data_IF_234133273089
#
_entry.id   IF_234133273089
#
_cell.length_a   1.000
_cell.length_b   1.000
_cell.length_c   1.000
_cell.angle_alpha   90.00
_cell.angle_beta   90.00
_cell.angle_gamma   90.00
#
_symmetry.space_group_name_H-M   'P 1'
#
loop_
_entity.id
_entity.type
_entity.pdbx_description
1 polymer ?
#
# COMPACT_ATOMS: atom_id res chain seq x y z
N UNK A 1 4.23 0.00 -19.63
CA UNK A 1 3.41 -1.00 -18.12
C UNK A 1 4.56 -0.68 -17.50
N UNK A 2 3.72 -0.59 -16.09
CA UNK A 2 4.43 -0.48 -14.81
C UNK A 2 5.71 -1.92 -14.88
N UNK A 3 6.48 -1.86 -13.96
CA UNK A 3 7.29 -2.86 -13.43
C UNK A 3 6.91 -3.55 -12.23
N UNK A 4 6.58 -4.81 -12.00
CA UNK A 4 6.78 -5.02 -10.46
C UNK A 4 7.94 -6.40 -10.46
N UNK A 5 9.17 -6.19 -9.72
CA UNK A 5 9.69 -7.10 -9.32
C UNK A 5 9.37 -7.57 -7.80
N UNK A 6 9.34 -9.45 -7.99
CA UNK A 6 9.09 -9.64 -6.60
C UNK A 6 11.01 -10.36 -6.58
N UNK A 7 11.09 -10.43 -5.36
CA UNK A 7 12.14 -11.56 -4.64
C UNK A 7 11.61 -12.51 -4.01
N UNK A 8 11.03 -13.73 -4.38
CA UNK A 8 10.63 -14.97 -3.19
C UNK A 8 10.37 -16.09 -4.13
N UNK A 9 10.78 -17.31 -3.17
CA UNK A 9 10.36 -18.72 -3.75
C UNK A 9 9.34 -19.05 -2.93
N UNK A 10 8.68 -18.13 -1.50
CA UNK A 10 7.36 -18.41 -1.51
C UNK A 10 6.05 -18.94 -2.63
N UNK A 11 5.54 -20.17 -2.45
CA UNK A 11 4.74 -20.37 -3.70
C UNK A 11 2.93 -19.48 -2.95
N UNK A 12 2.93 -18.79 -1.83
CA UNK A 12 1.79 -17.92 -1.87
C UNK A 12 2.49 -16.67 -2.43
N UNK A 13 3.26 -16.05 -2.16
CA UNK A 13 3.72 -14.92 -2.81
C UNK A 13 3.46 -14.94 -4.25
N UNK A 14 4.24 -15.60 -4.75
CA UNK A 14 4.44 -15.94 -5.90
C UNK A 14 3.10 -15.72 -6.51
N UNK A 15 1.94 -17.05 -6.29
CA UNK A 15 0.88 -17.43 -6.80
C UNK A 15 -0.20 -15.47 -6.60
N UNK A 16 0.22 -15.33 -5.98
CA UNK A 16 -0.95 -13.96 -5.52
C UNK A 16 -0.39 -12.54 -6.24
N UNK A 17 0.63 -12.66 -6.52
CA UNK A 17 1.83 -11.93 -7.73
C UNK A 17 0.99 -12.30 -9.18
N UNK A 18 0.92 -13.52 -9.25
CA UNK A 18 0.83 -13.53 -11.04
C UNK A 18 -0.65 -13.44 -11.31
N UNK A 19 -1.60 -13.90 -9.89
CA UNK A 19 -2.71 -13.56 -10.33
C UNK A 19 -3.46 -12.44 -10.01
N UNK A 20 -2.47 -11.37 -9.59
CA UNK A 20 -3.00 -10.06 -8.93
C UNK A 20 -2.64 -9.21 -10.64
N UNK A 21 -1.63 -9.61 -10.92
CA UNK A 21 -1.01 -8.69 -12.34
C UNK A 21 -1.28 -9.19 -13.44
N UNK A 22 -2.27 -10.44 -13.95
CA UNK A 22 -3.34 -11.10 -14.91
C UNK A 22 -4.89 -10.09 -14.66
N UNK A 23 -5.27 -9.22 -13.27
CA UNK A 23 -6.08 -8.58 -13.28
C UNK A 23 -5.55 -7.13 -13.38
N UNK A 24 -4.99 -6.67 -14.12
CA UNK A 24 -4.48 -5.39 -14.61
C UNK A 24 -3.56 -5.46 -15.71
N UNK A 25 -3.66 -4.54 -17.08
CA UNK A 25 -2.93 -4.54 -18.10
C UNK A 25 -1.95 -3.81 -17.93
N UNK A 26 -2.03 -2.60 -16.96
CA UNK A 26 -1.28 -1.52 -16.76
C UNK A 26 -0.02 -2.33 -15.87
N UNK A 27 0.34 -3.63 -15.60
CA UNK A 27 1.35 -4.02 -14.52
C UNK A 27 1.94 -4.90 -15.34
N UNK A 28 3.27 -5.35 -15.28
CA UNK A 28 4.04 -6.28 -16.02
C UNK A 28 4.69 -7.05 -14.57
N UNK A 29 4.86 -8.13 -14.60
CA UNK A 29 5.34 -8.75 -13.07
C UNK A 29 6.59 -9.93 -13.31
N UNK A 30 7.66 -9.69 -12.98
CA UNK A 30 9.06 -10.66 -12.58
C UNK A 30 9.35 -11.07 -11.45
N UNK A 31 8.97 -12.31 -11.54
CA UNK A 31 9.45 -13.24 -9.82
C UNK A 31 10.97 -13.60 -10.44
N UNK A 32 11.61 -13.40 -9.09
CA UNK A 32 13.13 -14.13 -9.05
C UNK A 32 13.25 -15.03 -7.99
N UNK A 33 13.78 -15.97 -7.91
CA UNK A 33 14.36 -17.16 -6.67
C UNK A 33 15.24 -16.73 -5.97
N UNK A 34 16.37 -15.87 -6.72
CA UNK A 34 17.51 -15.63 -5.82
C UNK A 34 17.92 -14.47 -6.24
N UNK A 35 18.73 -13.75 -5.41
CA UNK A 35 19.30 -12.72 -5.13
C UNK A 35 20.09 -11.74 -6.08
N UNK A 36 20.90 -12.40 -6.84
CA UNK A 36 21.70 -11.78 -7.65
C UNK A 36 21.12 -11.82 -9.06
N UNK A 37 19.79 -12.35 -9.61
CA UNK A 37 19.48 -12.07 -10.96
C UNK A 37 18.22 -10.75 -10.50
N UNK A 38 17.83 -10.76 -8.83
CA UNK A 38 16.74 -9.86 -9.15
C UNK A 38 17.81 -8.34 -8.75
N UNK A 39 18.83 -8.31 -8.49
CA UNK A 39 19.50 -7.15 -7.80
C UNK A 39 19.96 -6.46 -9.44
N UNK A 40 20.45 -7.50 -10.31
CA UNK A 40 20.66 -7.15 -11.74
C UNK A 40 19.42 -6.79 -12.34
N UNK A 41 18.10 -7.70 -12.28
CA UNK A 41 17.49 -6.52 -13.16
C UNK A 41 16.82 -5.35 -12.10
N UNK A 42 16.72 -5.21 -11.01
CA UNK A 42 16.49 -4.23 -10.21
C UNK A 42 16.97 -2.61 -11.09
N UNK A 43 18.52 -2.86 -11.10
CA UNK A 43 19.63 -1.95 -11.37
C UNK A 43 19.68 -1.60 -12.70
N UNK A 44 19.30 -2.50 -13.91
CA UNK A 44 18.67 -2.57 -15.08
C UNK A 44 17.53 -1.75 -15.54
N UNK A 45 16.27 -2.55 -14.86
CA UNK A 45 15.07 -2.27 -15.50
C UNK A 45 14.41 -0.82 -14.46
N UNK A 46 15.07 -0.22 -13.64
CA UNK A 46 14.29 -0.04 -12.95
C UNK A 46 13.02 0.43 -12.35
N UNK A 47 12.60 -0.74 -11.76
CA UNK A 47 11.22 -0.89 -11.90
C UNK A 47 10.32 -0.14 -10.60
N UNK A 48 9.07 0.06 -10.93
CA UNK A 48 8.14 1.02 -10.32
C UNK A 48 7.83 0.42 -9.05
N UNK A 49 7.64 -1.34 -8.82
CA UNK A 49 7.39 -1.76 -7.53
C UNK A 49 8.04 -3.02 -7.04
N UNK A 50 8.98 -3.04 -6.04
CA UNK A 50 10.07 -3.62 -5.56
C UNK A 50 9.03 -4.66 -4.21
N UNK A 51 8.51 -5.99 -4.43
CA UNK A 51 8.06 -7.04 -3.44
C UNK A 51 9.54 -7.61 -3.12
N UNK A 52 9.46 -7.37 -1.99
CA UNK A 52 10.54 -8.69 -1.17
C UNK A 52 10.34 -8.98 0.26
N UNK A 53 10.63 -10.42 -0.23
CA UNK A 53 9.81 -11.72 0.56
C UNK A 53 10.73 -12.29 1.65
N UNK A 54 10.85 -11.46 2.81
CA UNK A 54 11.48 -12.19 4.31
C UNK A 54 11.11 -13.78 4.28
N UNK A 55 10.16 -13.95 3.80
CA UNK A 55 9.97 -15.89 4.21
C UNK A 55 10.73 -16.56 3.02
N UNK A 56 11.24 -16.18 2.35
CA UNK A 56 11.90 -16.73 1.47
C UNK A 56 14.09 -17.03 2.16
N UNK A 57 13.68 -17.97 2.69
CA UNK A 57 15.12 -18.24 3.13
C UNK A 57 16.38 -18.33 2.37
N UNK A 58 16.53 -18.45 0.61
CA UNK A 58 17.55 -18.29 -0.28
C UNK A 58 17.82 -16.85 -0.39
N UNK A 59 16.57 -15.95 -0.29
CA UNK A 59 16.84 -14.84 -0.83
C UNK A 59 17.15 -13.53 0.58
N UNK A 60 18.21 -12.75 -0.19
CA UNK A 60 19.14 -12.06 0.97
C UNK A 60 18.39 -10.38 0.91
N UNK A 61 17.46 -10.68 1.25
CA UNK A 61 16.85 -9.26 1.47
C UNK A 61 17.71 -7.96 2.04
N UNK A 62 18.22 -8.25 2.67
CA UNK A 62 19.50 -7.25 2.76
C UNK A 62 20.35 -6.89 1.96
N UNK A 63 21.17 -7.09 0.89
CA UNK A 63 21.70 -7.25 -0.16
C UNK A 63 20.73 -6.23 -0.77
N UNK A 64 19.41 -6.71 -1.46
CA UNK A 64 18.49 -5.96 -2.36
C UNK A 64 18.64 -4.75 -1.87
N UNK A 65 18.01 -4.71 -0.19
CA UNK A 65 17.71 -3.41 -0.24
C UNK A 65 19.16 -2.15 0.21
N UNK A 66 20.35 -3.00 0.44
CA UNK A 66 21.53 -2.52 0.23
C UNK A 66 21.43 -1.82 -1.30
N UNK A 67 21.20 -2.63 -2.33
CA UNK A 67 21.39 -2.10 -3.82
C UNK A 67 20.76 -1.23 -3.86
N UNK A 68 19.50 -0.29 -3.27
CA UNK A 68 18.19 -0.28 -3.71
C UNK A 68 18.70 1.53 -2.89
N UNK A 69 19.34 0.98 -1.86
CA UNK A 69 19.79 2.85 -1.38
C UNK A 69 21.19 3.07 -1.97
N UNK A 70 22.42 2.49 -2.02
CA UNK A 70 23.30 2.78 -2.99
C UNK A 70 22.99 4.09 -4.35
N UNK A 71 22.06 3.66 -5.15
CA UNK A 71 21.42 4.27 -6.11
C UNK A 71 19.88 5.21 -5.70
N UNK A 72 20.36 6.44 -5.79
CA UNK A 72 18.95 7.31 -5.77
C UNK A 72 18.10 7.06 -6.98
N UNK A 73 18.35 7.07 -7.90
CA UNK A 73 17.14 6.51 -9.07
C UNK A 73 16.17 4.93 -8.81
N UNK A 74 17.02 4.13 -7.99
CA UNK A 74 16.12 3.06 -7.08
C UNK A 74 14.95 3.47 -6.03
N UNK A 75 15.31 4.36 -5.71
CA UNK A 75 14.34 5.54 -4.46
C UNK A 75 12.89 5.37 -5.09
N UNK A 76 12.67 5.57 -6.20
CA UNK A 76 12.21 5.83 -7.47
C UNK A 76 10.97 4.72 -7.19
N UNK A 77 9.77 4.84 -6.73
CA UNK A 77 8.47 4.09 -6.73
C UNK A 77 8.53 3.28 -5.16
N UNK A 78 8.36 2.28 -4.80
CA UNK A 78 8.88 1.89 -3.59
C UNK A 78 8.48 0.36 -3.16
N UNK A 79 8.92 -0.09 -1.90
CA UNK A 79 8.89 -1.35 -1.43
C UNK A 79 7.76 -1.83 -0.77
N UNK A 80 7.61 -3.23 -1.30
CA UNK A 80 6.61 -3.45 -0.57
C UNK A 80 6.87 -5.05 0.65
N UNK A 81 7.32 -5.29 1.56
CA UNK A 81 7.69 -5.87 2.46
C UNK A 81 6.93 -7.21 2.90
N UNK A 82 7.16 -8.38 2.48
CA UNK A 82 6.54 -9.55 2.97
C UNK A 82 6.64 -10.33 4.27
N UNK A 83 6.35 -10.40 5.32
CA UNK A 83 7.28 -10.96 6.53
C UNK A 83 6.18 -12.02 7.51
N UNK A 84 6.84 -12.77 8.11
CA UNK A 84 6.60 -14.36 8.37
C UNK A 84 5.18 -14.24 9.14
N UNK A 85 5.52 -12.94 9.91
CA UNK A 85 4.53 -12.89 11.59
C UNK A 85 5.01 -11.49 11.83
N UNK A 86 4.14 -11.00 13.31
CA UNK A 86 3.92 -9.59 13.06
C UNK A 86 5.33 -8.92 14.28
N UNK A 87 5.90 -10.02 13.75
CA UNK A 87 7.30 -9.65 15.14
C UNK A 87 8.41 -9.23 13.94
N UNK A 88 8.46 -9.82 12.77
CA UNK A 88 9.25 -9.55 12.18
C UNK A 88 8.93 -8.21 11.23
N UNK A 89 7.29 -7.77 11.10
CA UNK A 89 6.97 -7.00 10.66
C UNK A 89 7.52 -5.49 11.46
N UNK A 90 7.06 -5.82 12.92
CA UNK A 90 7.43 -4.69 13.78
C UNK A 90 9.20 -4.05 13.69
N UNK A 91 9.99 -5.62 13.64
CA UNK A 91 11.61 -5.46 13.44
C UNK A 91 11.77 -4.66 12.03
N UNK A 92 11.37 -4.67 10.78
CA UNK A 92 11.32 -4.25 9.27
C UNK A 92 10.79 -2.55 9.70
N UNK A 93 9.82 -2.37 10.42
CA UNK A 93 9.18 -0.97 10.46
C UNK A 93 10.20 -0.16 11.63
N UNK A 94 10.81 -0.70 12.54
CA UNK A 94 11.92 -0.35 13.35
C UNK A 94 13.20 0.35 12.44
N UNK A 95 13.14 -0.12 10.96
CA UNK A 95 14.40 0.04 10.46
C UNK A 95 14.32 1.48 9.65
N UNK A 96 13.15 1.98 9.61
CA UNK A 96 12.24 3.07 9.06
C UNK A 96 12.84 4.01 7.92
N UNK A 97 12.71 2.11 6.92
CA UNK A 97 13.33 2.38 5.34
C UNK A 97 12.15 3.56 4.51
N UNK A 98 12.57 5.00 3.85
CA UNK A 98 11.90 5.72 3.17
C UNK A 98 11.14 5.15 2.28
N UNK A 99 11.69 3.97 1.61
CA UNK A 99 11.16 3.49 0.16
C UNK A 99 9.82 2.62 0.90
N UNK A 100 9.89 2.10 1.97
CA UNK A 100 8.92 1.11 2.35
C UNK A 100 7.50 1.47 2.29
N UNK A 101 6.69 1.43 1.19
CA UNK A 101 5.46 1.54 1.15
C UNK A 101 4.48 0.92 2.10
N UNK A 102 4.73 -0.82 2.17
CA UNK A 102 3.91 -1.18 3.14
C UNK A 102 5.05 -2.75 3.87
N UNK A 103 4.29 -2.72 4.73
CA UNK A 103 5.04 -4.44 5.36
C UNK A 103 3.61 -5.07 6.20
N UNK A 104 3.63 -6.35 5.20
CA UNK A 104 2.41 -6.93 5.57
C UNK A 104 2.51 -8.84 5.57
N UNK A 105 2.20 -8.83 6.70
CA UNK A 105 2.30 -10.84 6.52
C UNK A 105 1.99 -11.82 5.30
N UNK A 106 2.33 -12.67 5.26
CA UNK A 106 1.69 -13.27 4.14
C UNK A 106 0.41 -13.03 4.00
N UNK A 107 -0.46 -13.88 4.94
CA UNK A 107 -1.64 -13.54 4.65
C UNK A 107 -2.59 -12.15 4.70
N UNK A 108 -2.18 -11.49 5.16
CA UNK A 108 -2.32 -10.18 5.22
C UNK A 108 -1.86 -9.88 3.03
N UNK A 109 -0.75 -10.04 2.71
CA UNK A 109 -0.13 -9.72 1.71
C UNK A 109 -1.12 -10.83 0.37
N UNK A 110 -1.50 -12.03 0.62
CA UNK A 110 -2.61 -12.88 -0.13
C UNK A 110 -3.90 -12.34 -0.29
N UNK A 111 -4.34 -12.04 0.68
CA UNK A 111 -5.58 -10.83 0.81
C UNK A 111 -6.18 -9.98 0.26
N UNK A 112 -5.17 -8.82 0.27
CA UNK A 112 -4.96 -7.51 0.19
C UNK A 112 -3.85 -6.81 -1.12
N UNK A 113 -3.11 -7.89 -1.58
CA UNK A 113 -2.05 -7.49 -2.68
C UNK A 113 -2.86 -6.92 -4.14
N UNK A 114 -3.93 -7.65 -4.43
CA UNK A 114 -4.37 -7.06 -5.57
C UNK A 114 -5.07 -5.81 -5.48
N UNK A 115 -5.82 -5.67 -4.41
CA UNK A 115 -6.17 -4.53 -3.66
C UNK A 115 -5.40 -2.88 -3.53
N UNK A 116 -4.50 -3.38 -3.18
CA UNK A 116 -3.37 -2.42 -3.17
C UNK A 116 -2.60 -2.05 -4.72
N UNK A 117 -2.59 -3.66 -5.65
CA UNK A 117 -2.25 -2.58 -7.00
C UNK A 117 -3.27 -1.75 -7.72
N UNK A 118 -4.76 -2.41 -7.37
CA UNK A 118 -5.70 -0.77 -7.77
C UNK A 118 -5.71 0.46 -7.46
N UNK A 119 -5.11 0.45 -6.03
CA UNK A 119 -4.65 2.32 -5.93
C UNK A 119 -4.01 2.02 -6.06
N UNK A 120 -2.50 1.70 -6.63
CA UNK A 120 -1.50 2.24 -6.76
C UNK A 120 -1.76 2.91 -8.31
N UNK A 121 -2.54 1.84 -8.97
CA UNK A 121 -3.10 2.13 -10.61
C UNK A 121 -4.04 3.59 -10.28
N UNK A 122 -4.56 3.45 -9.78
CA UNK A 122 -5.20 4.60 -9.03
C UNK A 122 -4.72 6.17 -9.01
N UNK A 123 -3.82 5.68 -8.19
CA UNK A 123 -2.97 6.91 -7.18
C UNK A 123 -1.61 6.99 -7.75
N UNK A 124 -1.15 7.07 -9.19
CA UNK A 124 0.23 6.70 -9.60
C UNK A 124 1.15 7.92 -9.11
N UNK A 125 0.32 8.89 -8.81
CA UNK A 125 1.42 10.42 -8.59
C UNK A 125 2.13 10.28 -7.24
N UNK A 126 1.49 9.39 -6.25
CA UNK A 126 1.87 9.18 -5.03
C UNK A 126 3.33 8.54 -4.89
N UNK A 127 3.35 7.39 -6.13
CA UNK A 127 4.90 6.80 -5.91
C UNK A 127 6.12 8.17 -6.64
N UNK A 128 5.53 8.56 -7.29
CA UNK A 128 6.27 10.01 -8.34
C UNK A 128 7.07 11.14 -7.15
N UNK A 129 5.93 11.21 -6.18
CA UNK A 129 6.33 12.50 -5.29
C UNK A 129 7.14 11.94 -4.63
N UNK A 130 7.41 10.46 -3.82
CA UNK A 130 8.22 9.94 -2.83
C UNK A 130 9.72 9.78 -3.46
N UNK A 131 10.04 9.77 -4.48
CA UNK A 131 11.37 9.33 -5.35
C UNK A 131 12.39 10.63 -5.86
N UNK A 132 11.58 11.57 -6.12
CA UNK A 132 11.75 12.53 -6.50
C UNK A 132 12.24 13.97 -5.58
N UNK A 133 12.03 14.04 -4.80
CA UNK A 133 11.94 14.75 -3.77
C UNK A 133 13.34 15.40 -2.74
N UNK A 134 14.05 14.04 -2.77
CA UNK A 134 15.45 14.25 -2.47
C UNK A 134 16.31 15.10 -3.06
N UNK A 135 16.16 14.93 -4.19
CA UNK A 135 17.07 15.86 -5.34
C UNK A 135 16.20 17.22 -5.43
N UNK A 136 15.06 17.76 -5.04
CA UNK A 136 14.70 19.32 -5.59
C UNK A 136 14.08 20.11 -4.49
N UNK A 137 13.99 19.62 -2.87
CA UNK A 137 13.55 20.26 -1.87
C UNK A 137 12.79 21.14 -1.72
N UNK A 138 11.59 20.75 -2.74
CA UNK A 138 10.05 21.29 -2.89
C UNK A 138 9.37 20.88 -1.82
N UNK A 139 7.62 21.50 -1.45
CA UNK A 139 6.95 21.09 -0.69
C UNK A 139 6.82 19.75 -1.23
N UNK A 140 6.28 18.99 -0.44
CA UNK A 140 5.31 17.82 -0.42
C UNK A 140 4.06 17.71 -0.81
N UNK A 141 3.81 18.05 -1.97
CA UNK A 141 1.98 17.93 -2.24
C UNK A 141 1.32 16.31 -3.05
N UNK A 142 0.38 16.00 -2.75
CA UNK A 142 0.30 14.81 -3.35
C UNK A 142 -1.35 14.74 -3.20
N UNK A 143 -2.49 13.95 -3.84
CA UNK A 143 -3.46 14.01 -4.11
C UNK A 143 -3.70 12.45 -4.06
N UNK A 144 -4.78 12.17 -3.41
CA UNK A 144 -5.50 10.09 -3.60
C UNK A 144 -6.95 10.52 -3.89
N UNK A 145 -7.19 9.56 -4.78
CA UNK A 145 -8.56 9.56 -5.11
C UNK A 145 -9.48 8.07 -4.51
N UNK A 146 -10.05 8.72 -3.67
CA UNK A 146 -10.53 7.36 -3.30
C UNK A 146 -12.15 7.48 -3.89
N UNK A 147 -12.34 5.98 -3.82
CA UNK A 147 -14.21 5.36 -3.71
C UNK A 147 -14.72 5.10 -2.60
N UNK A 148 -16.11 4.03 -2.84
CA UNK A 148 -16.38 4.18 -1.90
C UNK A 148 -16.32 3.33 -0.84
N UNK A 149 -15.01 2.31 -1.33
CA UNK A 149 -14.75 1.06 -0.37
C UNK A 149 -13.92 1.41 0.69
N UNK A 150 -14.21 0.98 2.10
CA UNK A 150 -13.82 1.44 3.20
C UNK A 150 -12.46 0.54 3.21
N UNK A 151 -12.51 -0.41 2.95
CA UNK A 151 -11.16 -1.37 2.83
C UNK A 151 -9.98 -0.42 2.48
N UNK A 152 -10.09 0.53 0.97
CA UNK A 152 -9.55 1.71 0.56
C UNK A 152 -8.69 2.42 1.19
N UNK A 153 -9.41 2.93 2.77
CA UNK A 153 -8.98 4.24 3.11
C UNK A 153 -8.42 3.43 4.16
N UNK A 154 -7.92 2.18 4.82
CA UNK A 154 -7.00 1.37 5.49
C UNK A 154 -5.72 1.71 4.48
N UNK A 155 -5.35 1.23 3.25
CA UNK A 155 -4.38 1.50 2.63
C UNK A 155 -4.10 3.16 2.43
N UNK A 156 -4.93 3.68 2.11
CA UNK A 156 -4.69 5.59 1.89
C UNK A 156 -3.79 5.79 3.59
N UNK A 157 -4.43 5.43 4.64
CA UNK A 157 -3.29 5.87 5.86
C UNK A 157 -2.71 5.21 6.22
N UNK A 158 -2.41 3.75 6.06
CA UNK A 158 -0.96 3.06 6.19
C UNK A 158 0.07 3.85 5.23
N UNK A 159 -0.39 4.08 3.83
CA UNK A 159 0.51 4.76 2.77
C UNK A 159 0.73 5.64 3.50
N UNK A 160 0.13 7.07 4.01
CA UNK A 160 0.89 8.36 4.49
C UNK A 160 1.76 8.05 5.57
N UNK A 161 0.46 7.49 6.55
CA UNK A 161 1.41 6.92 8.39
C UNK A 161 3.05 6.67 7.79
N UNK A 162 2.69 5.33 7.48
CA UNK A 162 4.12 4.68 7.50
C UNK A 162 4.95 5.45 6.96
N UNK A 163 4.93 6.30 5.93
CA UNK A 163 5.79 7.48 5.04
C UNK A 163 5.99 8.65 6.06
N UNK A 164 4.99 9.58 6.79
CA UNK A 164 5.47 10.16 7.77
C UNK A 164 6.32 9.62 9.64
N UNK A 165 5.93 8.37 8.87
CA UNK A 165 6.98 7.59 10.23
C UNK A 165 8.31 7.36 10.22
N UNK A 166 8.37 6.61 8.91
CA UNK A 166 9.68 6.24 8.23
C UNK A 166 10.53 7.31 7.79
N UNK A 167 10.31 8.63 7.34
CA UNK A 167 10.55 10.24 7.67
C UNK A 167 11.26 10.57 8.52
N UNK A 168 10.50 10.02 9.63
CA UNK A 168 10.93 10.55 10.96
C UNK A 168 10.10 11.72 11.64
N UNK A 169 8.89 12.23 10.50
CA UNK A 169 8.41 13.19 10.79
C UNK A 169 6.98 12.70 12.13
N UNK A 170 6.94 11.65 12.62
CA UNK A 170 6.09 11.40 13.17
C UNK A 170 6.79 10.03 14.56
N UNK A 171 6.24 10.43 15.58
CA UNK A 171 6.91 9.43 16.61
C UNK A 171 6.13 8.14 16.57
N UNK A 172 6.65 6.84 17.44
CA UNK A 172 5.97 5.89 17.47
C UNK A 172 3.89 6.05 18.10
N UNK A 173 4.24 6.95 18.93
CA UNK A 173 2.88 7.42 19.95
C UNK A 173 2.20 8.38 18.36
N UNK A 174 2.48 8.89 18.08
CA UNK A 174 1.69 9.88 17.24
C UNK A 174 1.65 8.73 15.81
N UNK A 175 2.33 8.10 15.21
CA UNK A 175 1.79 7.03 14.48
C UNK A 175 0.40 6.16 14.39
N UNK A 176 0.22 5.74 15.79
CA UNK A 176 -1.40 5.56 16.20
C UNK A 176 -2.33 6.36 16.45
N UNK A 177 -2.13 7.37 16.89
CA UNK A 177 -3.51 8.97 16.93
C UNK A 177 -3.76 9.27 15.60
N UNK A 178 -2.52 9.70 14.64
CA UNK A 178 -2.80 9.73 13.01
C UNK A 178 -3.68 8.82 12.19
N UNK A 179 -2.74 7.35 12.75
CA UNK A 179 -3.85 6.56 12.07
C UNK A 179 -5.53 6.74 12.54
N UNK A 180 -5.60 6.77 13.40
CA UNK A 180 -7.23 6.64 14.65
C UNK A 180 -7.62 7.93 14.06
N UNK A 181 -7.11 8.81 13.62
CA UNK A 181 -7.32 10.27 13.36
C UNK A 181 -7.86 10.63 12.49
N UNK A 182 -7.12 9.61 10.89
CA UNK A 182 -7.00 9.63 9.77
C UNK A 182 -8.63 8.82 9.23
N UNK A 183 -8.47 7.58 10.34
CA UNK A 183 -9.17 6.61 9.93
C UNK A 183 -10.76 7.14 10.09
N UNK A 184 -10.90 8.03 11.21
CA UNK A 184 -12.33 8.81 11.38
C UNK A 184 -12.51 9.66 10.84
N UNK A 185 -11.54 10.54 10.18
CA UNK A 185 -12.00 11.41 8.56
C UNK A 185 -12.24 10.98 7.43
N UNK A 186 -11.34 10.29 7.11
CA UNK A 186 -11.19 9.38 5.67
C UNK A 186 -12.69 8.45 5.68
N UNK A 187 -13.18 7.90 6.78
CA UNK A 187 -14.58 7.01 6.93
C UNK A 187 -16.03 8.11 6.94
N UNK A 188 -15.67 9.09 7.50
CA UNK A 188 -16.59 10.32 7.52
C UNK A 188 -16.94 10.94 5.98
N UNK A 189 -15.89 10.71 5.23
CA UNK A 189 -15.50 11.88 4.07
C UNK A 189 -16.42 10.53 3.49
N UNK A 190 -16.24 9.44 3.26
CA UNK A 190 -16.90 8.33 2.37
C UNK A 190 -18.21 7.96 2.64
N UNK A 191 -18.77 8.14 3.90
CA UNK A 191 -20.53 7.68 4.54
C UNK A 191 -21.30 9.07 3.81
N UNK A 192 -20.91 10.28 4.60
CA UNK A 192 -20.91 11.63 4.37
C UNK A 192 -21.28 12.53 3.34
N UNK A 193 -19.78 12.18 2.60
CA UNK A 193 -19.47 13.17 1.45
C UNK A 193 -20.20 12.28 0.08
N UNK A 194 -19.19 10.93 -0.08
CA UNK A 194 -19.54 10.17 -0.98
C UNK A 194 -20.98 9.69 -0.99
N UNK A 195 -21.39 9.11 -0.24
CA UNK A 195 -22.46 8.00 -0.05
C UNK A 195 -23.82 8.33 0.52
N UNK A 196 -23.42 9.90 1.02
CA UNK A 196 -24.47 10.63 1.85
C UNK A 196 -25.14 10.08 2.90
N UNK A 197 -24.82 9.20 3.66
CA UNK A 197 -25.23 8.66 4.64
C UNK A 197 -25.87 9.64 5.76
N UNK A 198 -26.92 9.79 6.10
CA UNK A 198 -26.98 10.74 7.18
C UNK A 198 -26.68 10.24 9.05
N UNK A 199 -26.50 11.15 9.74
CA UNK A 199 -26.23 10.91 11.11
C UNK A 199 -27.45 10.15 11.56
N UNK A 200 -28.73 10.20 10.99
CA UNK A 200 -29.68 9.55 11.55
C UNK A 200 -30.16 8.58 11.08
N UNK A 201 -29.76 8.13 9.68
CA UNK A 201 -30.04 6.46 9.24
C UNK A 201 -29.02 6.06 9.72
N UNK A 202 -27.37 6.41 9.52
CA UNK A 202 -26.44 5.45 10.51
C UNK A 202 -26.95 5.24 12.31
N UNK A 203 -27.39 5.86 12.48
CA UNK A 203 -27.87 5.29 14.20
C UNK A 203 -28.87 4.49 13.90
N UNK A 204 -30.43 4.59 13.24
CA UNK A 204 -30.70 3.44 13.36
C UNK A 204 -30.75 1.93 12.65
N UNK A 205 -29.87 2.21 11.87
CA UNK A 205 -29.26 0.97 11.25
C UNK A 205 -28.08 0.36 12.09
N UNK A 206 -27.53 1.10 13.08
CA UNK A 206 -26.80 0.00 13.87
C UNK A 206 -27.42 0.04 15.24
N UNK A 207 -28.19 0.79 15.63
CA UNK A 207 -29.46 0.37 16.33
C UNK A 207 -29.96 -1.16 16.33
N UNK A 208 -30.65 -1.45 15.14
CA UNK A 208 -30.95 -2.69 14.18
C UNK A 208 -29.87 -3.66 14.51
N UNK A 209 -28.72 -3.39 14.87
CA UNK A 209 -28.09 -5.31 14.94
C UNK A 209 -27.17 -4.69 13.40
N UNK A 210 -27.18 -4.00 12.58
CA UNK A 210 -26.71 -3.58 11.45
C UNK A 210 -25.21 -3.21 11.49
N UNK A 211 -24.25 -3.44 10.42
CA UNK A 211 -22.90 -3.28 10.46
C UNK A 211 -22.85 -2.00 9.78
N UNK A 212 -21.99 -0.84 9.85
CA UNK A 212 -21.57 -0.09 9.30
C UNK A 212 -20.74 -0.08 7.66
N UNK A 213 -20.06 -0.95 7.64
CA UNK A 213 -19.26 -1.84 6.39
C UNK A 213 -20.46 -2.32 5.24
N UNK A 214 -21.68 -2.90 5.95
CA UNK A 214 -22.93 -3.16 5.30
C UNK A 214 -23.89 -2.07 4.54
N UNK A 215 -24.28 -1.43 5.76
CA UNK A 215 -24.35 -0.13 5.06
C UNK A 215 -23.82 0.38 3.80
N UNK A 216 -22.35 0.69 3.94
CA UNK A 216 -21.88 1.27 3.03
C UNK A 216 -22.02 0.53 1.72
N UNK A 217 -21.46 -0.58 1.87
CA UNK A 217 -21.77 -1.69 1.02
C UNK A 217 -22.85 -1.63 -0.57
N UNK A 218 -24.17 -1.77 0.66
CA UNK A 218 -25.39 -1.61 -0.25
C UNK A 218 -25.42 -0.40 -0.84
N UNK A 219 -24.82 1.59 0.06
CA UNK A 219 -25.31 2.60 -0.34
C UNK A 219 -23.93 2.62 -1.66
N UNK A 220 -23.27 1.94 -1.77
CA UNK A 220 -22.51 1.97 -3.14
C UNK A 220 -22.87 1.02 -4.11
N UNK A 221 -23.64 0.90 -4.24
CA UNK A 221 -24.09 -0.45 -5.11
C UNK A 221 -25.24 0.47 -5.71
N UNK A 222 -25.79 1.71 -5.10
CA UNK A 222 -26.78 2.79 -5.40
C UNK A 222 -26.50 3.16 -6.82
N UNK A 223 -27.31 3.25 -8.04
CA UNK A 223 -26.61 4.44 -9.22
C UNK A 223 -25.94 6.08 -9.24
N UNK A 224 -26.72 6.41 -8.07
CA UNK A 224 -26.76 7.85 -7.88
C UNK A 224 -25.74 7.72 -6.80
N UNK A 225 -25.04 6.71 -6.43
CA UNK A 225 -23.48 7.09 -5.23
C UNK A 225 -22.36 6.25 -6.24
N UNK A 226 -22.61 5.24 -6.64
CA UNK A 226 -21.49 3.90 -7.24
C UNK A 226 -19.96 4.68 -8.14
N UNK A 227 -20.48 5.64 -8.70
CA UNK A 227 -19.49 6.36 -9.43
C UNK A 227 -18.70 7.64 -8.32
N UNK A 228 -19.38 8.19 -7.81
CA UNK A 228 -18.80 9.37 -6.48
C UNK A 228 -17.47 8.82 -6.02
N UNK A 229 -16.58 9.90 -6.12
CA UNK A 229 -15.17 9.78 -5.41
C UNK A 229 -14.78 10.89 -4.61
N UNK A 230 -14.34 10.89 -3.40
CA UNK A 230 -12.89 12.10 -2.53
C UNK A 230 -11.78 12.08 -3.16
#
# INVERSE_FOLDING_TARGET
>A
MKKIVTASTNPIVTKTITNACKSFSAFSCNIFGDTDSIISFINYELPDIKVIDYTSPTIRCDKILESIHEDSWLHYGGVISVCKDRDQARRLEDLKDENVLSILTIDEFAQNFTRLLRIIDQNQQFLYARGMQDIIGGREEGSFVCGNDPLDIRFYINFMVSYLYNTNRISSEDRGNLQMTLSELLTNAVEHGNLNISYHEKTEWLMNGGNIMDLIKTRAEDPKYRGRKI
#
